data_IF_781320372987
#
_entry.id   IF_781320372987
#
_cell.length_a   1.000
_cell.length_b   1.000
_cell.length_c   1.000
_cell.angle_alpha   90.00
_cell.angle_beta   90.00
_cell.angle_gamma   90.00
#
_symmetry.space_group_name_H-M   'P 1'
#
loop_
_entity.id
_entity.type
_entity.pdbx_description
1 polymer ?
#
# COMPACT_ATOMS: atom_id res chain seq x y z
N UNK A 1 -17.34 -19.32 10.50
CA UNK A 1 -15.79 -18.58 10.71
C UNK A 1 -15.56 -18.33 12.05
N UNK A 2 -14.67 -18.49 12.43
CA UNK A 2 -13.88 -18.39 13.75
C UNK A 2 -13.37 -16.84 13.39
N UNK A 3 -13.03 -16.66 14.88
CA UNK A 3 -12.38 -14.46 14.85
C UNK A 3 -11.07 -14.81 14.29
N UNK A 4 -10.25 -16.08 14.44
CA UNK A 4 -8.82 -16.64 13.64
C UNK A 4 -8.78 -16.01 12.35
N UNK A 5 -9.56 -16.96 11.80
CA UNK A 5 -9.84 -17.18 10.07
C UNK A 5 -9.82 -15.71 9.64
N UNK A 6 -10.55 -14.82 10.21
CA UNK A 6 -10.56 -13.17 9.77
C UNK A 6 -9.80 -12.96 9.80
N UNK A 7 -9.25 -12.57 11.15
CA UNK A 7 -7.86 -12.50 11.26
C UNK A 7 -6.51 -12.58 10.34
N UNK A 8 -6.86 -13.76 9.97
CA UNK A 8 -5.51 -14.58 9.08
C UNK A 8 -5.48 -13.69 7.79
N UNK A 9 -7.07 -13.74 7.40
CA UNK A 9 -7.48 -12.82 6.43
C UNK A 9 -7.04 -11.90 5.70
N UNK A 10 -7.26 -11.12 7.00
CA UNK A 10 -6.73 -9.55 6.96
C UNK A 10 -5.26 -9.68 7.52
N UNK A 11 -4.61 -10.17 7.90
CA UNK A 11 -3.12 -9.87 8.04
C UNK A 11 -2.29 -10.54 6.52
N UNK A 12 -3.15 -11.27 6.28
CA UNK A 12 -2.62 -11.56 4.70
C UNK A 12 -2.56 -10.30 4.26
N UNK A 13 -4.10 -9.60 3.92
CA UNK A 13 -4.31 -8.61 2.97
C UNK A 13 -3.44 -7.70 3.35
N UNK A 14 -2.76 -7.36 4.63
CA UNK A 14 -1.77 -6.29 5.05
C UNK A 14 -0.69 -6.63 4.76
N UNK A 15 -0.17 -7.76 4.40
CA UNK A 15 1.13 -8.53 4.17
C UNK A 15 1.29 -7.74 2.28
N UNK A 16 -0.10 -8.26 1.94
CA UNK A 16 -0.18 -7.81 0.58
C UNK A 16 -0.36 -6.68 0.03
N UNK A 17 -1.11 -5.46 0.44
CA UNK A 17 -0.72 -4.34 0.58
C UNK A 17 0.42 -3.42 1.21
N UNK A 18 1.15 -4.11 1.67
CA UNK A 18 2.49 -3.52 2.10
C UNK A 18 3.73 -3.96 1.09
N UNK A 19 3.56 -5.26 0.59
CA UNK A 19 4.34 -5.53 -0.68
C UNK A 19 4.07 -4.58 -1.79
N UNK A 20 3.33 -4.41 -2.03
CA UNK A 20 2.32 -3.19 -3.22
C UNK A 20 2.89 -2.12 -3.17
N UNK A 21 3.03 -1.54 -1.69
CA UNK A 21 3.53 -0.37 -1.56
C UNK A 21 4.66 -0.12 -1.29
N UNK A 22 5.65 -1.44 -1.31
CA UNK A 22 6.95 -1.56 -1.28
C UNK A 22 7.53 -1.07 -2.80
N UNK A 23 6.44 -1.93 -4.23
CA UNK A 23 6.82 -1.87 -5.06
C UNK A 23 6.71 -0.51 -5.78
N UNK A 24 5.39 0.06 -5.48
CA UNK A 24 5.37 1.10 -6.10
C UNK A 24 6.77 2.59 -5.20
N UNK A 25 6.85 2.38 -4.48
CA UNK A 25 8.17 3.06 -3.76
C UNK A 25 9.08 2.84 -4.26
N UNK A 26 9.85 1.20 -4.90
CA UNK A 26 10.31 1.14 -6.11
C UNK A 26 10.64 1.30 -7.38
N UNK A 27 8.94 1.47 -7.99
CA UNK A 27 8.98 1.84 -9.22
C UNK A 27 8.99 3.41 -9.30
N UNK A 28 8.89 3.99 -8.40
CA UNK A 28 9.06 5.86 -8.51
C UNK A 28 10.57 6.22 -8.05
N UNK A 29 11.19 5.22 -7.68
CA UNK A 29 12.69 5.52 -7.06
C UNK A 29 13.28 4.97 -8.94
N UNK A 30 12.88 4.03 -9.66
CA UNK A 30 13.40 3.90 -10.71
C UNK A 30 13.01 4.85 -11.88
N UNK A 31 12.11 5.37 -11.66
CA UNK A 31 11.31 6.61 -12.75
C UNK A 31 11.72 7.79 -12.51
N UNK A 32 12.58 8.06 -11.43
CA UNK A 32 13.50 9.08 -10.55
C UNK A 32 15.20 8.31 -11.22
N UNK A 33 15.48 7.55 -11.48
CA UNK A 33 16.94 7.49 -11.10
C UNK A 33 17.48 7.16 -12.60
N UNK A 34 16.66 6.41 -13.62
CA UNK A 34 16.71 6.00 -14.91
C UNK A 34 16.19 7.35 -15.94
N UNK A 35 15.46 7.52 -15.95
CA UNK A 35 14.85 8.56 -16.66
C UNK A 35 15.54 9.64 -16.87
N UNK A 36 15.98 10.17 -18.30
CA UNK A 36 16.68 11.34 -18.86
C UNK A 36 15.92 12.43 -18.57
N UNK A 37 14.15 12.44 -18.97
CA UNK A 37 13.19 13.41 -18.60
C UNK A 37 12.52 12.55 -18.22
N UNK A 38 11.94 13.55 -16.77
CA UNK A 38 11.09 13.13 -15.98
C UNK A 38 9.65 12.95 -16.16
N UNK A 39 9.10 12.12 -16.18
CA UNK A 39 7.68 11.34 -16.68
C UNK A 39 6.70 11.68 -15.86
N UNK A 40 6.02 13.11 -15.26
CA UNK A 40 5.13 13.77 -14.54
C UNK A 40 3.90 12.83 -15.34
N UNK A 41 3.09 12.32 -15.72
CA UNK A 41 2.41 11.09 -16.27
C UNK A 41 2.45 10.26 -15.03
N UNK A 42 3.72 9.15 -15.29
CA UNK A 42 3.95 8.13 -14.34
C UNK A 42 3.92 8.97 -13.27
N UNK A 43 4.63 9.45 -12.95
CA UNK A 43 5.28 9.98 -11.08
C UNK A 43 3.62 10.41 -10.53
N UNK A 44 2.44 10.64 -11.05
CA UNK A 44 1.43 11.42 -10.80
C UNK A 44 0.52 9.62 -10.83
N UNK A 45 0.68 8.79 -11.48
CA UNK A 45 -0.19 7.92 -11.24
C UNK A 45 0.48 6.99 -10.30
N UNK A 46 1.90 6.35 -10.04
CA UNK A 46 2.93 6.52 -8.59
C UNK A 46 2.01 6.78 -7.49
N UNK A 47 1.54 8.20 -7.39
CA UNK A 47 1.53 8.70 -6.32
C UNK A 47 0.14 8.32 -6.10
N UNK A 48 -0.59 8.50 -6.83
CA UNK A 48 -2.15 8.13 -7.24
C UNK A 48 -2.23 6.73 -6.78
N UNK A 49 -1.17 5.40 -6.95
CA UNK A 49 -2.07 4.34 -6.17
C UNK A 49 -1.58 4.25 -4.96
N UNK A 50 0.12 4.70 -4.77
CA UNK A 50 0.57 4.73 -3.23
C UNK A 50 -0.71 5.56 -2.04
N UNK A 51 -1.06 6.16 -2.56
CA UNK A 51 -2.11 7.37 -1.60
C UNK A 51 -3.74 6.42 -1.77
N UNK A 52 -3.91 5.31 -2.93
CA UNK A 52 -4.73 4.43 -2.79
C UNK A 52 -4.15 2.86 -1.93
N UNK A 53 -3.18 2.81 -1.51
CA UNK A 53 -2.90 1.38 -1.18
C UNK A 53 -2.41 2.05 0.31
N UNK A 54 -2.48 3.08 0.82
CA UNK A 54 -1.85 3.77 2.14
C UNK A 54 -3.71 3.57 2.62
N UNK A 55 -4.59 4.01 1.81
CA UNK A 55 -5.62 4.08 2.52
C UNK A 55 -6.57 2.58 2.96
N UNK A 56 -5.88 2.06 1.95
CA UNK A 56 -6.41 0.76 1.75
C UNK A 56 -5.83 -0.11 3.23
N UNK A 57 -4.54 0.28 3.49
CA UNK A 57 -3.68 -0.10 4.90
C UNK A 57 -4.31 -0.16 5.98
N UNK A 58 -4.82 1.52 6.03
CA UNK A 58 -5.32 2.09 6.69
C UNK A 58 -6.52 1.35 7.41
N UNK A 59 -7.30 1.28 6.28
CA UNK A 59 -8.89 0.83 6.41
C UNK A 59 -8.69 -1.25 7.38
N UNK A 60 -7.72 -1.80 6.38
CA UNK A 60 -6.99 -3.21 7.36
C UNK A 60 -6.75 -3.25 8.34
N UNK A 61 -5.95 -2.42 8.77
CA UNK A 61 -5.17 -2.00 10.45
C UNK A 61 -6.39 -1.93 11.19
N UNK A 62 -6.68 -0.89 10.71
CA UNK A 62 -8.42 -0.67 11.76
C UNK A 62 -9.14 -1.80 11.89
N UNK A 63 -9.26 -2.83 11.15
CA UNK A 63 -9.90 -3.92 11.39
C UNK A 63 -9.27 -4.95 12.12
N UNK A 64 -8.15 -4.84 12.54
CA UNK A 64 -7.22 -5.81 12.54
C UNK A 64 -7.19 -5.39 14.53
N UNK A 65 -6.97 -4.19 14.41
CA UNK A 65 -7.15 -3.54 16.01
C UNK A 65 -7.26 -1.85 15.66
N UNK A 66 -8.54 -1.52 15.63
CA UNK A 66 -9.25 -0.39 16.23
C UNK A 66 -9.04 0.59 17.33
N UNK A 67 -8.00 0.04 18.20
CA UNK A 67 -7.91 0.99 19.30
C UNK A 67 -6.20 1.67 18.76
N UNK A 68 -5.91 1.45 17.04
CA UNK A 68 -4.52 1.94 17.08
C UNK A 68 -5.19 3.18 16.16
N UNK A 69 -6.23 3.60 16.33
CA UNK A 69 -6.95 4.79 15.40
C UNK A 69 -7.29 5.66 16.67
N UNK A 70 -7.15 5.42 17.58
CA UNK A 70 -8.13 6.21 18.78
C UNK A 70 -6.75 7.83 19.01
#
# INVERSE_FOLDING_TARGET
>A
MTSNEKLARLQLALCELKLEQRHLNTDMANLLKNSKTVDFLQMRRIKTMKNSVAKKISRVEASIDPNIIA
#
